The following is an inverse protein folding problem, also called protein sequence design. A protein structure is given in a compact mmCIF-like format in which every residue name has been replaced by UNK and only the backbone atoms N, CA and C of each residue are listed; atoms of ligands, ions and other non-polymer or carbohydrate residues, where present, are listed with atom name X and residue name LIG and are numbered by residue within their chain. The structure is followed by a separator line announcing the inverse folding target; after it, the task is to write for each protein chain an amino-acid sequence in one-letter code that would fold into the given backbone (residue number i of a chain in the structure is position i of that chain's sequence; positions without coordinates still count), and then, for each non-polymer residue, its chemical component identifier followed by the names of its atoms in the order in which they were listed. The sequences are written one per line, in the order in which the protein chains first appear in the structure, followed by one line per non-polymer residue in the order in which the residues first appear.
data_IF_217286924622
#
_entry.id   IF_217286924622
#
_cell.length_a   1.000
_cell.length_b   1.000
_cell.length_c   1.000
_cell.angle_alpha   90.00
_cell.angle_beta   90.00
_cell.angle_gamma   90.00
#
_symmetry.space_group_name_H-M   'P 1'
#
loop_
_entity.id
_entity.type
_entity.pdbx_description
1 polymer ?
#
# COMPACT_ATOMS: atom_id res chain seq x y z
N UNK A 1 -23.03 -9.07 46.77
CA UNK A 1 -21.57 -9.67 47.04
C UNK A 1 -21.31 -10.13 45.67
N UNK A 2 -21.44 -9.20 44.69
CA UNK A 2 -20.61 -9.55 43.10
C UNK A 2 -19.76 -8.47 42.82
N UNK A 3 -19.07 -8.37 42.60
CA UNK A 3 -17.43 -7.95 42.38
C UNK A 3 -16.70 -8.58 41.55
N UNK A 4 -17.23 -8.61 40.28
CA UNK A 4 -16.14 -9.45 39.19
C UNK A 4 -16.33 -8.70 37.87
N UNK A 5 -15.40 -7.73 36.84
CA UNK A 5 -15.56 -7.71 36.04
C UNK A 5 -16.09 -6.06 34.92
N UNK A 6 -15.72 -4.91 35.66
CA UNK A 6 -15.76 -4.28 35.09
C UNK A 6 -14.03 -3.38 34.79
N UNK A 7 -13.84 -4.54 34.91
CA UNK A 7 -12.12 -3.95 34.27
C UNK A 7 -11.82 -4.57 32.90
N UNK A 8 -12.44 -5.09 32.03
CA UNK A 8 -12.36 -5.55 30.59
C UNK A 8 -12.46 -5.09 29.52
N UNK A 9 -13.10 -3.74 29.68
CA UNK A 9 -13.95 -2.24 29.27
C UNK A 9 -13.20 -1.24 29.26
N UNK A 10 -11.67 -1.57 29.86
CA UNK A 10 -11.06 -0.38 30.00
C UNK A 10 -10.46 0.24 28.22
N UNK A 11 -10.74 1.37 28.01
CA UNK A 11 -11.15 1.35 26.54
C UNK A 11 -10.11 1.35 25.16
N UNK A 12 -10.24 0.20 24.09
CA UNK A 12 -9.70 0.43 23.18
C UNK A 12 -8.84 2.46 22.73
N UNK A 13 -9.91 3.20 23.21
CA UNK A 13 -9.45 4.53 22.92
C UNK A 13 -8.35 5.34 24.09
N UNK A 14 -8.60 4.78 25.17
CA UNK A 14 -7.40 5.39 26.29
C UNK A 14 -6.13 4.63 26.04
N UNK A 15 -5.77 3.61 24.92
CA UNK A 15 -4.63 3.45 24.40
C UNK A 15 -4.13 4.00 23.63
N UNK A 16 -5.26 4.59 22.18
CA UNK A 16 -4.98 5.02 21.16
C UNK A 16 -4.73 6.19 21.67
N UNK A 17 -5.25 6.70 22.66
CA UNK A 17 -4.82 8.60 23.04
C UNK A 17 -3.42 8.18 23.65
N UNK A 18 -2.89 7.20 24.67
CA UNK A 18 -1.68 7.16 25.15
C UNK A 18 -0.62 7.04 23.59
N UNK A 19 -0.42 6.41 23.16
CA UNK A 19 0.12 6.17 21.94
C UNK A 19 0.13 7.10 20.82
N UNK A 20 -0.76 8.30 20.46
CA UNK A 20 -0.67 9.12 20.09
C UNK A 20 -0.14 10.17 20.97
N UNK A 21 0.42 10.39 21.91
CA UNK A 21 0.64 11.42 23.16
C UNK A 21 2.38 10.92 23.06
N UNK A 22 2.53 9.60 23.04
CA UNK A 22 3.94 8.87 22.85
C UNK A 22 4.39 9.37 21.76
N UNK A 23 3.83 8.80 20.85
CA UNK A 23 4.35 9.78 19.59
C UNK A 23 4.89 11.24 19.52
N UNK A 24 3.69 11.95 19.57
CA UNK A 24 3.98 13.57 19.87
C UNK A 24 5.21 13.73 20.93
N UNK A 25 5.73 13.08 21.85
CA UNK A 25 7.03 13.58 22.73
C UNK A 25 8.06 12.88 22.10
N UNK A 26 7.77 11.35 21.12
CA UNK A 26 9.33 11.70 20.81
C UNK A 26 9.79 12.52 19.57
N UNK A 27 8.80 12.43 18.75
CA UNK A 27 8.44 13.97 17.93
C UNK A 27 9.48 14.91 18.30
N UNK A 28 8.77 15.73 19.17
CA UNK A 28 9.23 16.92 20.13
C UNK A 28 10.78 16.31 20.71
N UNK A 29 11.41 15.47 21.35
CA UNK A 29 12.58 14.96 21.55
C UNK A 29 13.14 14.56 20.47
N UNK A 30 12.93 14.46 19.29
CA UNK A 30 13.94 14.81 18.02
C UNK A 30 14.34 13.16 18.07
N UNK A 31 13.75 11.85 18.45
CA UNK A 31 13.64 10.35 17.93
C UNK A 31 12.36 9.97 17.38
N UNK A 32 12.57 10.33 16.37
CA UNK A 32 11.89 10.06 14.64
C UNK A 32 11.69 8.65 14.50
N UNK A 33 12.49 7.98 14.96
CA UNK A 33 12.99 6.83 14.68
C UNK A 33 11.99 5.85 15.50
N UNK A 34 11.89 6.28 16.87
CA UNK A 34 11.17 5.43 17.93
C UNK A 34 9.48 5.57 17.62
N UNK A 35 9.68 7.65 17.26
CA UNK A 35 8.05 7.75 16.82
C UNK A 35 7.25 6.72 15.72
N UNK A 36 8.11 6.29 14.78
CA UNK A 36 8.09 6.24 13.55
C UNK A 36 7.59 4.77 13.55
N UNK A 37 8.38 3.69 14.07
CA UNK A 37 7.93 2.63 14.67
C UNK A 37 6.99 1.79 16.23
N UNK A 38 6.72 2.95 16.76
CA UNK A 38 5.90 2.71 17.78
C UNK A 38 4.86 3.34 16.64
N UNK A 39 4.26 4.19 15.30
CA UNK A 39 3.32 4.02 14.54
C UNK A 39 2.70 2.69 14.11
N UNK A 40 4.09 2.24 13.64
CA UNK A 40 3.81 0.99 12.48
C UNK A 40 3.58 -0.22 13.20
N UNK A 41 3.60 -0.67 14.65
CA UNK A 41 3.85 -1.67 15.19
C UNK A 41 2.80 -1.94 15.95
N UNK A 42 2.52 -0.53 17.04
CA UNK A 42 1.77 -0.55 18.18
C UNK A 42 0.24 -0.34 17.45
N UNK A 43 0.59 1.07 17.01
CA UNK A 43 -0.25 2.03 16.54
C UNK A 43 -1.44 1.23 15.45
N UNK A 44 -0.49 0.45 14.17
CA UNK A 44 -1.42 -0.73 13.19
C UNK A 44 -1.68 0.31 12.30
N UNK A 45 -0.86 1.78 12.26
CA UNK A 45 -1.62 2.65 11.08
C UNK A 45 -0.49 2.74 10.22
N UNK A 46 0.17 2.11 9.45
CA UNK A 46 1.09 2.00 8.68
C UNK A 46 1.30 3.41 7.22
N UNK A 47 -0.29 3.56 7.38
CA UNK A 47 -0.19 5.36 6.43
C UNK A 47 -0.08 6.29 7.24
N UNK A 48 0.02 6.66 8.59
CA UNK A 48 0.28 7.79 9.62
C UNK A 48 1.85 7.30 9.58
N UNK A 49 2.34 6.47 9.86
CA UNK A 49 4.28 5.94 9.84
C UNK A 49 5.09 6.36 8.40
N UNK A 50 3.91 6.52 7.34
CA UNK A 50 4.58 6.93 6.23
C UNK A 50 4.83 8.54 5.82
N UNK A 51 3.23 8.86 6.37
CA UNK A 51 3.02 10.40 6.35
C UNK A 51 4.19 11.12 7.24
N UNK A 52 4.63 10.50 8.45
CA UNK A 52 5.09 10.94 9.53
C UNK A 52 7.12 11.33 8.55
N UNK A 53 7.09 10.15 8.10
CA UNK A 53 8.25 9.98 7.76
C UNK A 53 8.30 10.92 6.78
N UNK A 54 7.81 11.36 5.54
CA UNK A 54 7.56 11.92 4.58
C UNK A 54 7.85 12.98 4.67
N UNK A 55 6.98 13.64 5.79
CA UNK A 55 7.24 15.38 6.30
C UNK A 55 8.80 15.21 7.51
N UNK A 56 9.05 14.37 7.83
CA UNK A 56 10.14 14.73 8.56
C UNK A 56 11.40 14.44 7.45
N UNK A 57 11.96 13.92 6.81
CA UNK A 57 13.07 13.56 5.50
C UNK A 57 12.41 13.67 3.99
N UNK A 58 11.39 14.05 3.49
CA UNK A 58 10.97 14.37 2.63
C UNK A 58 10.47 12.99 2.09
N UNK A 59 10.30 12.46 0.77
CA UNK A 59 9.92 11.24 0.42
C UNK A 59 11.35 10.66 0.11
N UNK A 60 11.37 9.45 -0.16
CA UNK A 60 12.47 8.99 -0.38
C UNK A 60 13.67 8.72 0.44
N UNK A 61 13.21 9.64 1.93
CA UNK A 61 14.42 9.42 2.92
C UNK A 61 15.13 8.39 3.53
N UNK A 62 15.92 8.04 4.12
CA UNK A 62 16.19 6.92 4.46
C UNK A 62 15.60 6.32 5.48
N UNK A 63 14.69 7.16 6.74
CA UNK A 63 13.73 6.49 7.26
C UNK A 63 12.40 5.74 6.67
N UNK A 64 11.82 6.35 5.70
CA UNK A 64 10.95 5.65 5.01
C UNK A 64 11.01 4.26 4.23
N UNK A 65 12.90 4.13 4.09
CA UNK A 65 13.36 3.00 3.18
C UNK A 65 12.91 1.92 4.42
N UNK A 66 14.03 2.64 5.13
CA UNK A 66 13.89 1.23 7.00
C UNK A 66 12.26 1.11 7.01
N UNK A 67 11.69 1.95 7.58
CA UNK A 67 10.04 1.45 7.92
C UNK A 67 9.27 0.46 6.80
N UNK A 68 10.01 0.83 5.49
CA UNK A 68 8.93 -0.15 4.50
C UNK A 68 9.76 -1.13 4.60
N UNK A 69 10.82 -1.67 4.44
CA UNK A 69 11.82 -2.44 5.02
C UNK A 69 11.79 -3.21 5.49
N UNK A 70 11.42 -2.83 6.84
CA UNK A 70 11.41 -3.99 8.05
C UNK A 70 10.19 -3.88 8.73
N UNK A 71 9.18 -3.06 8.06
CA UNK A 71 8.06 -3.71 9.17
C UNK A 71 6.58 -3.59 8.15
N UNK A 72 6.79 -2.27 6.97
CA UNK A 72 5.19 -2.25 6.33
C UNK A 72 5.62 -3.84 5.04
N UNK A 73 6.67 -3.78 4.60
CA UNK A 73 6.75 -4.32 3.39
C UNK A 73 6.44 -6.40 4.07
N UNK A 74 7.16 -6.95 4.88
CA UNK A 74 6.89 -7.74 5.33
C UNK A 74 5.37 -8.01 6.30
N UNK A 75 4.99 -7.45 6.79
CA UNK A 75 3.37 -7.04 6.79
C UNK A 75 2.21 -7.48 6.04
N UNK A 76 2.40 -6.60 5.02
CA UNK A 76 1.96 -6.41 3.97
C UNK A 76 1.95 -7.96 3.24
N UNK A 77 3.22 -8.36 2.46
CA UNK A 77 2.85 -9.73 2.48
C UNK A 77 2.70 -10.58 3.39
N UNK A 78 2.36 -10.75 4.53
CA UNK A 78 2.04 -11.84 5.24
C UNK A 78 0.28 -11.82 5.60
N UNK A 79 -0.10 -10.41 5.17
CA UNK A 79 -1.31 -10.27 4.99
C UNK A 79 -1.86 -10.15 3.37
N UNK A 80 -1.28 -11.01 2.64
CA UNK A 80 -1.63 -11.61 1.11
C UNK A 80 -1.84 -9.47 0.66
N UNK A 81 -1.35 -8.84 0.83
CA UNK A 81 -2.18 -7.68 0.60
C UNK A 81 -0.69 -7.09 -1.08
N UNK A 82 -1.24 -7.91 -2.24
CA UNK A 82 -0.41 -8.01 -3.27
C UNK A 82 -0.46 -6.23 -3.54
N UNK A 83 -1.35 -5.57 -3.69
CA UNK A 83 -1.20 -3.99 -4.10
C UNK A 83 -0.53 -3.49 -3.08
N UNK A 84 -0.58 -3.29 -2.09
CA UNK A 84 0.10 -2.62 -0.39
C UNK A 84 1.54 -3.63 -1.05
N UNK A 85 1.99 -4.00 -1.09
CA UNK A 85 3.32 -4.80 -1.51
C UNK A 85 4.02 -4.37 -2.86
N UNK A 86 3.31 -4.43 -4.06
CA UNK A 86 3.70 -3.77 -4.79
C UNK A 86 4.13 -2.08 -5.17
N UNK A 87 2.63 -1.32 -4.54
CA UNK A 87 3.24 0.18 -3.78
C UNK A 87 4.71 -0.16 -3.67
N UNK A 88 4.84 -0.62 -2.14
CA UNK A 88 6.52 -0.84 -1.40
C UNK A 88 7.59 -0.95 -2.11
N UNK A 89 7.58 -1.73 -3.22
CA UNK A 89 8.18 -2.33 -3.95
C UNK A 89 8.59 -1.36 -4.96
N UNK A 90 7.80 -0.79 -5.19
CA UNK A 90 7.93 1.01 -6.35
C UNK A 90 8.49 1.92 -5.86
N UNK A 91 8.08 1.82 -4.43
CA UNK A 91 8.92 3.01 -3.33
C UNK A 91 10.06 3.08 -2.89
N UNK A 92 11.04 1.61 -3.17
CA UNK A 92 11.91 1.10 -2.70
C UNK A 92 12.64 1.08 -4.23
N UNK A 93 12.06 0.89 -5.52
CA UNK A 93 12.90 1.23 -6.09
C UNK A 93 12.58 -0.14 -7.39
N UNK A 94 12.69 -1.23 -6.81
CA UNK A 94 12.30 -2.42 -6.77
C UNK A 94 10.82 -2.89 -8.27
N UNK A 95 10.89 -1.50 -8.95
CA UNK A 95 10.27 -2.42 -9.99
C UNK A 95 9.34 -3.84 -10.87
N UNK A 96 10.73 -4.57 -10.57
CA UNK A 96 10.37 -5.73 -11.48
C UNK A 96 9.34 -6.38 -10.18
N UNK A 97 9.97 -6.48 -9.48
CA UNK A 97 9.62 -7.18 -7.66
C UNK A 97 7.81 -6.52 -7.51
N UNK A 98 7.60 -5.33 -7.76
CA UNK A 98 6.60 -4.10 -8.04
C UNK A 98 5.43 -4.95 -8.67
N UNK A 99 5.99 -4.94 -9.77
CA UNK A 99 5.28 -5.89 -11.37
C UNK A 99 5.01 -7.04 -11.16
N UNK A 100 5.45 -8.12 -10.64
CA UNK A 100 5.05 -9.50 -10.30
C UNK A 100 4.40 -9.36 -9.33
N UNK A 101 4.47 -8.65 -8.10
CA UNK A 101 3.35 -8.90 -6.78
C UNK A 101 1.92 -8.01 -7.36
N UNK A 102 1.93 -7.17 -8.13
CA UNK A 102 0.74 -6.87 -8.37
C UNK A 102 0.00 -7.83 -9.81
N UNK A 103 0.76 -8.47 -9.89
CA UNK A 103 0.03 -9.73 -11.14
C UNK A 103 -0.20 -10.53 -9.78
N UNK A 104 -0.28 -10.89 -8.46
CA UNK A 104 -0.36 -12.30 -8.00
C UNK A 104 0.67 -13.19 -7.91
N UNK A 105 2.44 -13.07 -9.02
CA UNK A 105 2.76 -13.51 -9.48
C UNK A 105 3.81 -13.64 -8.53
N UNK A 106 3.93 -14.11 -7.13
CA UNK A 106 4.85 -14.03 -5.94
C UNK A 106 5.35 -15.34 -6.13
N UNK A 107 6.65 -15.68 -6.26
CA UNK A 107 7.60 -16.66 -6.46
C UNK A 107 7.74 -17.70 -4.75
N UNK A 108 6.87 -17.68 -4.35
CA UNK A 108 6.77 -18.29 -3.33
C UNK A 108 5.02 -19.56 -3.08
N UNK A 109 5.36 -20.29 -4.15
CA UNK A 109 4.42 -21.69 -4.11
C UNK A 109 3.88 -22.20 -4.78
N UNK A 110 4.21 -23.22 -5.60
CA UNK A 110 3.50 -24.02 -6.61
C UNK A 110 2.02 -24.32 -5.91
N UNK A 111 0.87 -23.54 -6.77
CA UNK A 111 0.04 -23.96 -6.51
C UNK A 111 -0.66 -23.79 -8.06
N UNK A 112 -1.25 -24.71 -8.63
CA UNK A 112 -1.43 -24.42 -10.20
C UNK A 112 -2.88 -23.43 -10.18
N UNK A 113 -2.87 -22.12 -10.00
CA UNK A 113 -4.07 -21.65 -10.03
C UNK A 113 -3.88 -20.31 -11.46
N UNK A 114 -4.45 -20.83 -12.01
CA UNK A 114 -3.93 -19.20 -13.48
C UNK A 114 -3.93 -18.46 -13.10
N UNK A 115 -3.42 -17.43 -13.76
CA UNK A 115 -2.62 -15.82 -12.92
C UNK A 115 -3.68 -14.85 -13.18
N UNK A 116 -5.09 -15.26 -13.23
CA UNK A 116 -5.58 -14.32 -13.73
C UNK A 116 -7.20 -14.46 -12.81
N UNK A 117 -6.73 -14.48 -12.02
CA UNK A 117 -7.83 -14.38 -10.34
C UNK A 117 -8.74 -13.82 -10.25
N UNK A 118 -9.51 -13.09 -11.16
CA UNK A 118 -10.52 -12.30 -10.96
C UNK A 118 -11.12 -11.45 -9.76
N UNK A 119 -10.93 -11.89 -8.68
CA UNK A 119 -11.55 -12.15 -7.63
C UNK A 119 -10.82 -11.09 -6.49
N UNK A 120 -9.93 -10.46 -6.69
CA UNK A 120 -9.95 -8.95 -5.44
C UNK A 120 -10.34 -8.04 -5.51
N UNK A 121 -11.19 -7.86 -4.91
CA UNK A 121 -12.03 -6.51 -4.17
C UNK A 121 -11.29 -5.07 -4.54
N UNK A 122 -10.02 -5.40 -4.23
CA UNK A 122 -9.05 -4.03 -4.60
C UNK A 122 -8.84 -3.60 -6.25
N UNK A 123 -9.03 -4.21 -7.04
CA UNK A 123 -9.07 -3.83 -8.24
C UNK A 123 -10.50 -3.24 -8.92
N UNK A 124 -11.82 -3.12 -7.99
CA UNK A 124 -12.71 -2.74 -8.18
C UNK A 124 -12.38 -1.08 -7.83
N UNK A 125 -11.56 -0.59 -7.21
CA UNK A 125 -11.15 0.89 -7.29
C UNK A 125 -10.24 1.32 -7.97
N UNK A 126 -10.82 2.27 -9.10
CA UNK A 126 -10.71 3.17 -10.14
C UNK A 126 -9.39 3.74 -9.73
N UNK A 127 -9.16 4.33 -8.67
CA UNK A 127 -7.87 5.03 -8.45
C UNK A 127 -6.67 4.06 -8.69
N UNK A 128 -6.68 2.47 -8.06
CA UNK A 128 -5.35 1.92 -8.75
C UNK A 128 -5.56 1.54 -10.31
N UNK A 129 -6.34 1.32 -10.93
CA UNK A 129 -6.41 2.07 -11.80
C UNK A 129 -5.32 3.06 -12.42
N UNK A 130 -6.30 4.27 -12.51
CA UNK A 130 -5.33 5.33 -12.27
C UNK A 130 -4.10 5.99 -12.10
N UNK A 131 -3.73 5.04 -10.91
CA UNK A 131 -2.26 4.62 -10.07
C UNK A 131 -1.55 4.23 -11.20
N UNK A 132 -1.69 2.62 -11.84
CA UNK A 132 -0.98 2.58 -12.94
C UNK A 132 -0.92 3.30 -14.13
N UNK A 133 -1.93 3.72 -14.40
CA UNK A 133 -1.13 4.51 -15.31
C UNK A 133 -0.32 5.78 -15.20
N UNK A 134 -0.17 6.12 -14.57
CA UNK A 134 0.63 7.33 -13.51
C UNK A 134 2.08 6.49 -13.55
N UNK A 135 2.08 5.13 -12.83
CA UNK A 135 3.33 4.51 -13.48
C UNK A 135 3.76 4.35 -14.52
N UNK A 136 2.52 3.86 -15.46
CA UNK A 136 3.36 3.67 -16.59
C UNK A 136 4.04 4.66 -17.59
N UNK A 137 3.39 5.54 -17.12
CA UNK A 137 4.05 7.31 -17.97
C UNK A 137 5.09 7.30 -17.44
N UNK A 138 5.84 7.08 -16.43
CA UNK A 138 7.21 6.78 -15.89
C UNK A 138 7.66 6.44 -16.55
N UNK A 139 9.60 6.93 -17.18
CA UNK A 139 10.58 6.24 -17.31
C UNK A 139 11.16 5.10 -16.36
N UNK A 140 11.34 5.15 -15.34
CA UNK A 140 11.34 4.23 -14.45
C UNK A 140 11.09 3.23 -15.08
N UNK A 141 9.73 2.89 -14.92
CA UNK A 141 8.91 1.83 -15.51
C UNK A 141 9.25 1.00 -16.89
N UNK A 142 9.23 1.96 -18.00
CA UNK A 142 9.83 1.56 -18.97
C UNK A 142 11.19 0.88 -19.09
N UNK A 143 12.21 1.30 -18.48
CA UNK A 143 13.76 1.06 -18.26
C UNK A 143 14.00 0.04 -17.40
N UNK A 144 12.93 0.03 -16.41
CA UNK A 144 12.86 -1.56 -15.37
C UNK A 144 12.03 -3.06 -15.67
N UNK A 145 11.63 -2.17 -15.88
CA UNK A 145 10.58 -3.39 -16.78
C UNK A 145 10.21 -3.86 -18.19
N UNK A 146 10.33 -2.98 -18.74
CA UNK A 146 10.60 -3.39 -20.02
C UNK A 146 9.11 -2.66 -20.83
N UNK A 147 9.43 -2.43 -22.10
CA UNK A 147 8.41 -1.13 -22.81
C UNK A 147 6.90 -2.47 -22.88
N UNK A 148 7.42 -3.57 -23.19
CA UNK A 148 6.09 -4.79 -23.53
C UNK A 148 5.89 -4.55 -21.73
N UNK A 149 6.15 -5.04 -21.14
CA UNK A 149 5.25 -4.74 -19.29
C UNK A 149 4.35 -3.77 -19.12
N UNK A 150 5.54 -2.22 -19.58
CA UNK A 150 4.73 -1.37 -19.80
C UNK A 150 3.40 -1.08 -20.30
N UNK A 151 3.55 -1.67 -21.69
CA UNK A 151 2.14 -1.74 -22.32
C UNK A 151 0.87 -2.42 -21.81
N UNK A 152 1.79 -3.57 -21.34
CA UNK A 152 0.71 -4.68 -20.84
C UNK A 152 -0.27 -3.87 -19.75
N UNK A 153 0.74 -3.11 -18.70
CA UNK A 153 0.11 -2.51 -17.24
C UNK A 153 -0.87 -1.53 -17.93
N UNK A 154 -0.25 -0.57 -19.02
CA UNK A 154 -1.20 0.49 -19.20
C UNK A 154 -2.61 -0.04 -19.88
N UNK A 155 -2.81 -0.86 -20.58
CA UNK A 155 -3.65 -1.71 -21.52
C UNK A 155 -4.65 -2.30 -19.86
N UNK A 156 -3.93 -3.30 -18.81
CA UNK A 156 -4.34 -3.59 -18.06
C UNK A 156 -5.72 -2.73 -16.99
N UNK A 157 -4.86 -1.72 -16.54
CA UNK A 157 -4.90 -0.34 -15.78
C UNK A 157 -6.34 0.24 -16.67
N UNK A 158 -6.26 0.28 -17.81
CA UNK A 158 -7.29 1.14 -18.58
C UNK A 158 -8.70 0.40 -18.66
N UNK A 159 -8.30 -0.90 -18.40
CA UNK A 159 -9.99 -2.08 -18.27
C UNK A 159 -10.06 -1.72 -16.79
N UNK A 160 -9.40 -1.60 -15.77
CA UNK A 160 -9.51 -1.36 -14.52
C UNK A 160 -10.44 -0.30 -14.60
N UNK A 161 -10.43 0.53 -14.86
CA UNK A 161 -10.49 1.89 -14.90
C UNK A 161 -11.86 2.53 -15.22
N UNK A 162 -11.73 1.85 -16.72
CA UNK A 162 -13.13 1.40 -17.40
C UNK A 162 -14.54 1.02 -16.63
N UNK A 163 -13.83 -0.53 -15.87
CA UNK A 163 -14.85 -1.36 -15.53
C UNK A 163 -15.55 -0.48 -14.25
N UNK A 164 -14.68 -0.10 -13.63
CA UNK A 164 -14.87 0.63 -12.24
C UNK A 164 -15.58 1.83 -12.59
N UNK A 165 -15.74 2.60 -13.42
CA UNK A 165 -16.58 3.91 -13.58
C UNK A 165 -17.95 3.16 -14.17
N UNK A 166 -17.83 2.16 -15.28
CA UNK A 166 -19.01 1.68 -15.75
C UNK A 166 -20.02 1.23 -14.91
N UNK A 167 -19.39 0.76 -13.39
CA UNK A 167 -19.87 0.27 -12.22
C UNK A 167 -20.42 1.27 -11.85
N UNK A 168 -19.98 2.44 -11.81
CA UNK A 168 -20.39 4.02 -11.04
C UNK A 168 -21.27 4.52 -11.96
N UNK A 169 -21.77 4.55 -12.85
CA UNK A 169 -22.94 4.86 -13.48
C UNK A 169 -22.28 6.11 -14.36
N UNK A 170 -20.93 6.29 -14.84
CA UNK A 170 -20.69 7.35 -15.36
C UNK A 170 -20.15 6.70 -16.90
N UNK A 171 -21.04 6.32 -17.76
CA UNK A 171 -20.57 6.15 -18.97
C UNK A 171 -19.17 6.56 -19.37
N UNK A 172 -19.82 7.49 -19.67
CA UNK A 172 -18.73 8.74 -20.65
C UNK A 172 -17.48 8.88 -20.37
N UNK A 173 -17.22 8.74 -19.17
CA UNK A 173 -15.46 8.62 -18.67
C UNK A 173 -15.18 7.12 -19.06
N UNK A 174 -15.86 6.30 -18.97
CA UNK A 174 -15.94 4.54 -19.97
C UNK A 174 -14.92 4.94 -20.70
N UNK A 175 -15.94 5.83 -21.85
CA UNK A 175 -15.73 5.08 -23.22
C UNK A 175 -14.52 6.34 -23.50
N UNK A 176 -14.26 7.30 -22.97
CA UNK A 176 -12.88 8.63 -23.05
C UNK A 176 -11.47 7.60 -22.54
N UNK A 177 -11.21 6.51 -22.11
CA UNK A 177 -10.51 5.61 -21.24
C UNK A 177 -10.43 4.79 -22.35
N UNK A 178 -11.07 4.46 -22.87
CA UNK A 178 -10.83 2.91 -24.17
C UNK A 178 -10.44 3.38 -25.39
N UNK A 179 -10.70 4.52 -25.79
CA UNK A 179 -10.57 5.11 -27.12
C UNK A 179 -8.76 5.50 -26.98
#
# INVERSE_FOLDING_TARGET
MKRTNLWLHFSPAIFRHQLELAIAFFLLGGDTYSAITICAKNFGDEQLALIICRLIEGRGGPLEHHLITKFILPSASERGDYWLTSLLEWELGNYSQSFLSMLGLQASSMTDKSPLSSNNAAFMDPHIGLHCLSLVSKNSMRNAAGEQSAAILGRWATIMAATAFNRRGLPLWSAFHLL
#
